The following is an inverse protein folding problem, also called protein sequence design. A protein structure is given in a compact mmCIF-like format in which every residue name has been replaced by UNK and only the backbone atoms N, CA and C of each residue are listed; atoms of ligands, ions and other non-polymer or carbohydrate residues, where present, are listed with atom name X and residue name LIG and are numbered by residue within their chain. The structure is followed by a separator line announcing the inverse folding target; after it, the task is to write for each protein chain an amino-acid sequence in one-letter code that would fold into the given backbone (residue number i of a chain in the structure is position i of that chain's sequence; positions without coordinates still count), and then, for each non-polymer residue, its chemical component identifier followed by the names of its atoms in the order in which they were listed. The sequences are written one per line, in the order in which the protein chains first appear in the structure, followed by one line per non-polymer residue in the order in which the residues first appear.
data_IF_905660922915
#
_entry.id   IF_905660922915
#
_cell.length_a   1.000
_cell.length_b   1.000
_cell.length_c   1.000
_cell.angle_alpha   90.00
_cell.angle_beta   90.00
_cell.angle_gamma   90.00
#
_symmetry.space_group_name_H-M   'P 1'
#
loop_
_entity.id
_entity.type
_entity.pdbx_description
1 polymer ?
#
# COMPACT_ATOMS: atom_id res chain seq x y z
N UNK A 1 1.74 52.89 -28.64
CA UNK A 1 2.62 53.71 -29.69
C UNK A 1 4.39 53.89 -29.10
N UNK A 2 5.47 53.69 -29.45
CA UNK A 2 5.69 53.48 -31.28
C UNK A 2 6.31 51.96 -31.43
N UNK A 3 6.28 51.37 -32.90
CA UNK A 3 7.02 51.40 -34.12
C UNK A 3 8.36 52.17 -33.55
N UNK A 4 9.09 50.80 -35.01
CA UNK A 4 9.10 50.04 -35.68
C UNK A 4 10.53 50.32 -36.40
N UNK A 5 11.56 49.47 -36.79
CA UNK A 5 12.82 49.13 -37.66
C UNK A 5 13.60 47.59 -37.81
N UNK A 6 13.85 47.16 -38.34
CA UNK A 6 14.03 47.32 -40.35
C UNK A 6 15.03 45.78 -40.34
N UNK A 7 14.79 44.93 -41.71
CA UNK A 7 15.30 44.17 -42.50
C UNK A 7 16.81 44.50 -42.92
N UNK A 8 17.43 43.71 -43.67
CA UNK A 8 17.47 43.33 -44.69
C UNK A 8 18.35 42.08 -44.62
N UNK A 9 17.49 41.00 -45.73
CA UNK A 9 18.38 39.75 -46.73
C UNK A 9 18.98 40.05 -48.20
N UNK A 10 19.52 39.41 -49.14
CA UNK A 10 19.64 37.80 -49.13
C UNK A 10 20.38 37.37 -49.83
N UNK A 11 20.35 36.06 -49.83
CA UNK A 11 21.15 35.16 -50.84
C UNK A 11 22.43 34.39 -50.24
N UNK A 12 22.47 32.73 -51.14
CA UNK A 12 21.97 32.18 -51.49
C UNK A 12 22.94 31.06 -51.58
N UNK A 13 22.90 29.94 -52.52
CA UNK A 13 23.38 28.23 -52.43
C UNK A 13 24.84 28.21 -52.90
N UNK A 14 25.41 26.97 -52.35
CA UNK A 14 26.73 26.43 -52.67
C UNK A 14 27.48 25.39 -52.05
N UNK A 15 27.16 24.49 -52.50
CA UNK A 15 27.77 23.14 -52.93
C UNK A 15 29.29 23.06 -51.46
N UNK A 16 29.43 21.67 -51.77
CA UNK A 16 31.07 20.76 -51.45
C UNK A 16 31.96 20.49 -50.19
N UNK A 17 31.14 18.96 -49.62
CA UNK A 17 32.68 18.22 -49.63
C UNK A 17 33.97 18.86 -49.25
N UNK A 18 34.39 18.49 -47.92
CA UNK A 18 35.79 18.35 -47.46
C UNK A 18 35.84 17.28 -46.72
N UNK A 19 36.83 16.50 -47.19
CA UNK A 19 37.28 15.41 -46.71
C UNK A 19 38.33 15.72 -45.16
N UNK A 20 38.12 15.53 -44.33
CA UNK A 20 39.33 15.44 -43.32
C UNK A 20 38.85 13.34 -42.82
N UNK A 21 39.76 12.45 -43.42
CA UNK A 21 40.02 11.37 -43.33
C UNK A 21 41.50 11.36 -42.18
N UNK A 22 40.88 10.23 -41.46
CA UNK A 22 42.38 9.81 -40.54
C UNK A 22 42.86 10.23 -39.76
N UNK A 23 41.81 9.45 -38.38
CA UNK A 23 42.91 8.86 -37.44
C UNK A 23 42.24 9.12 -35.78
N UNK A 24 41.72 7.88 -35.75
CA UNK A 24 41.40 7.34 -34.45
C UNK A 24 40.66 6.18 -34.33
N UNK A 25 41.67 4.91 -34.51
CA UNK A 25 41.28 2.99 -33.83
C UNK A 25 42.25 3.55 -32.92
N UNK A 26 41.73 3.13 -31.87
CA UNK A 26 42.16 2.48 -30.56
C UNK A 26 41.05 3.35 -29.38
N UNK A 27 40.29 3.00 -29.25
CA UNK A 27 39.54 2.85 -27.86
C UNK A 27 38.34 1.88 -27.94
N UNK A 28 38.10 0.78 -28.10
CA UNK A 28 36.70 -0.11 -28.01
C UNK A 28 35.95 0.05 -26.78
N UNK A 29 35.25 1.10 -26.76
CA UNK A 29 33.88 0.67 -25.37
C UNK A 29 32.91 0.93 -26.15
N UNK A 30 31.99 -0.03 -26.39
CA UNK A 30 30.70 -0.09 -27.01
C UNK A 30 29.79 1.06 -25.86
N UNK A 31 29.60 1.91 -26.72
CA UNK A 31 28.19 2.78 -25.50
C UNK A 31 27.15 2.15 -26.13
N UNK A 32 26.16 1.14 -25.60
CA UNK A 32 25.44 0.57 -26.17
C UNK A 32 24.31 1.80 -25.74
N UNK A 33 23.87 2.84 -26.67
CA UNK A 33 22.83 3.58 -26.57
C UNK A 33 21.59 2.95 -26.22
N UNK A 34 21.07 2.62 -24.99
CA UNK A 34 19.70 1.79 -24.29
C UNK A 34 18.78 3.15 -25.21
N UNK A 35 18.27 2.86 -26.02
CA UNK A 35 17.05 3.24 -26.63
C UNK A 35 15.91 2.81 -25.65
N UNK A 36 15.09 3.34 -24.93
CA UNK A 36 14.02 3.02 -24.22
C UNK A 36 13.45 2.33 -25.17
N UNK A 37 13.33 0.93 -25.37
CA UNK A 37 11.99 -0.24 -25.67
C UNK A 37 10.67 0.68 -25.68
N UNK A 38 10.05 1.31 -26.39
CA UNK A 38 8.77 2.10 -26.65
C UNK A 38 8.43 0.81 -27.54
N UNK A 39 7.89 -0.03 -26.09
CA UNK A 39 6.83 -0.98 -26.69
C UNK A 39 5.85 -0.15 -27.86
N UNK A 40 5.53 -1.01 -29.00
CA UNK A 40 4.95 -0.67 -29.80
C UNK A 40 3.40 -0.41 -29.65
N UNK A 41 2.38 0.62 -29.45
CA UNK A 41 1.26 1.11 -29.09
C UNK A 41 0.32 -0.13 -30.27
N UNK A 42 0.11 -1.19 -29.64
CA UNK A 42 -0.68 -2.15 -30.47
C UNK A 42 -2.06 -1.60 -31.34
N UNK A 43 -1.75 -1.05 -32.23
CA UNK A 43 -2.99 -1.11 -33.16
C UNK A 43 -4.45 -2.02 -33.32
N UNK A 44 -5.52 -1.35 -32.80
CA UNK A 44 -6.48 -2.74 -31.88
C UNK A 44 -6.49 -3.09 -33.21
N UNK A 45 -6.57 -4.72 -32.87
CA UNK A 45 -6.95 -5.71 -34.20
C UNK A 45 -8.26 -4.91 -34.88
N UNK A 46 -8.46 -5.59 -36.47
CA UNK A 46 -9.53 -4.91 -37.24
C UNK A 46 -10.74 -5.48 -36.62
N UNK A 47 -11.79 -5.34 -35.94
CA UNK A 47 -13.06 -5.34 -35.28
C UNK A 47 -13.25 -5.10 -33.58
N UNK A 48 -11.54 -4.91 -33.19
CA UNK A 48 -11.78 -4.83 -31.56
C UNK A 48 -12.74 -3.11 -31.50
N UNK A 49 -12.99 -3.20 -30.22
CA UNK A 49 -13.53 -1.91 -29.39
C UNK A 49 -12.48 -0.74 -29.30
N UNK A 50 -12.49 0.44 -29.57
CA UNK A 50 -11.81 1.69 -28.97
C UNK A 50 -12.28 1.57 -27.78
N UNK A 51 -11.40 2.36 -27.10
CA UNK A 51 -11.30 2.49 -25.54
C UNK A 51 -12.32 3.55 -25.00
N UNK A 52 -12.83 4.49 -25.84
CA UNK A 52 -13.88 5.45 -26.22
C UNK A 52 -15.35 4.11 -26.16
N UNK A 53 -15.21 3.98 -26.70
CA UNK A 53 -17.02 2.93 -26.79
C UNK A 53 -16.49 1.95 -25.42
N UNK A 54 -15.47 1.17 -24.88
CA UNK A 54 -15.30 0.47 -24.16
C UNK A 54 -15.59 1.17 -22.75
N UNK A 55 -15.48 2.52 -22.27
CA UNK A 55 -15.57 3.14 -21.40
C UNK A 55 -17.20 3.79 -21.46
N UNK A 56 -17.76 4.08 -22.68
CA UNK A 56 -19.28 3.87 -22.96
C UNK A 56 -19.88 2.96 -22.35
N UNK A 57 -19.92 1.76 -22.96
CA UNK A 57 -20.47 0.49 -22.54
C UNK A 57 -20.14 0.00 -21.19
N UNK A 58 -19.18 0.57 -20.22
CA UNK A 58 -18.69 -0.09 -19.08
C UNK A 58 -19.76 1.10 -18.44
N UNK A 59 -19.64 2.28 -18.85
CA UNK A 59 -20.35 3.19 -17.85
C UNK A 59 -22.04 3.20 -18.31
N UNK A 60 -22.28 2.84 -19.23
CA UNK A 60 -23.74 2.35 -19.37
C UNK A 60 -24.27 1.56 -18.81
N UNK A 61 -23.52 0.25 -18.76
CA UNK A 61 -24.07 -1.08 -17.42
C UNK A 61 -23.90 -0.66 -15.94
N UNK A 62 -23.06 0.33 -15.86
CA UNK A 62 -22.54 0.49 -13.92
C UNK A 62 -23.91 1.68 -14.08
N UNK A 63 -24.52 2.28 -14.99
CA UNK A 63 -25.83 3.81 -14.87
C UNK A 63 -27.05 2.69 -14.68
N UNK A 64 -27.13 1.54 -15.32
CA UNK A 64 -28.90 0.78 -15.46
C UNK A 64 -28.64 0.02 -14.57
N UNK A 65 -27.73 -0.86 -13.79
CA UNK A 65 -27.14 -1.11 -12.78
C UNK A 65 -28.11 -0.44 -11.22
N UNK A 66 -27.21 0.63 -11.39
CA UNK A 66 -27.51 1.46 -10.60
C UNK A 66 -29.14 2.25 -9.81
N UNK A 67 -30.08 1.95 -11.14
CA UNK A 67 -31.55 2.07 -11.14
C UNK A 67 -32.63 1.36 -11.45
N UNK A 68 -31.87 0.04 -11.13
CA UNK A 68 -33.03 -0.68 -11.42
C UNK A 68 -33.99 -1.13 -9.92
N UNK A 69 -35.26 -1.81 -10.47
CA UNK A 69 -36.48 -1.74 -9.25
C UNK A 69 -36.55 -3.43 -9.79
N UNK A 70 -37.16 -3.61 -8.02
CA UNK A 70 -36.71 -2.83 -7.20
C UNK A 70 -35.32 -2.47 -6.79
N UNK A 71 -34.61 -1.64 -5.73
CA UNK A 71 -33.29 -1.09 -5.42
C UNK A 71 -32.24 -2.27 -4.71
N UNK A 72 -31.47 -2.33 -5.36
CA UNK A 72 -30.64 -3.46 -4.95
C UNK A 72 -29.66 -2.75 -4.14
N UNK A 73 -29.76 -3.74 -2.43
CA UNK A 73 -29.03 -3.85 -1.62
C UNK A 73 -27.28 -3.93 -1.62
N UNK A 74 -26.92 -4.74 -2.44
CA UNK A 74 -25.84 -5.38 -3.00
C UNK A 74 -25.07 -5.43 -4.10
N UNK A 75 -25.53 -4.32 -5.31
CA UNK A 75 -24.96 -4.42 -6.81
C UNK A 75 -23.82 -3.84 -6.43
N UNK A 76 -22.34 -4.78 -6.75
CA UNK A 76 -21.29 -4.37 -7.57
C UNK A 76 -21.01 -3.61 -8.29
N UNK A 77 -20.17 -2.13 -8.62
CA UNK A 77 -19.74 -1.63 -9.51
C UNK A 77 -18.84 -2.62 -10.68
N UNK A 78 -18.98 -2.51 -11.87
CA UNK A 78 -18.09 -3.37 -12.58
C UNK A 78 -16.92 -2.43 -12.97
N UNK A 79 -15.81 -3.02 -13.19
CA UNK A 79 -14.48 -2.41 -13.82
C UNK A 79 -14.50 -3.31 -15.31
N UNK A 80 -13.73 -2.40 -16.23
CA UNK A 80 -13.70 -3.22 -17.68
C UNK A 80 -12.39 -3.98 -17.43
N UNK A 81 -12.24 -5.57 -17.93
CA UNK A 81 -11.07 -6.03 -18.16
C UNK A 81 -10.82 -6.37 -19.42
N UNK A 82 -9.72 -6.08 -19.75
CA UNK A 82 -9.15 -6.32 -21.39
C UNK A 82 -8.79 -7.71 -22.00
N UNK A 83 -8.75 -8.55 -20.30
CA UNK A 83 -8.54 -10.34 -20.56
C UNK A 83 -10.41 -10.85 -21.53
N UNK A 84 -11.49 -10.23 -20.34
CA UNK A 84 -12.53 -10.60 -20.76
C UNK A 84 -13.20 -10.09 -22.34
N UNK A 85 -12.87 -8.69 -22.81
CA UNK A 85 -12.41 -8.27 -23.60
C UNK A 85 -11.91 -9.16 -24.65
N UNK A 86 -10.61 -9.56 -24.85
CA UNK A 86 -10.48 -10.21 -25.76
C UNK A 86 -11.16 -11.67 -25.78
N UNK A 87 -11.75 -12.54 -24.52
CA UNK A 87 -12.58 -13.17 -24.70
C UNK A 87 -13.68 -13.02 -25.44
N UNK A 88 -14.27 -11.75 -25.08
CA UNK A 88 -15.69 -11.72 -25.99
C UNK A 88 -15.67 -11.41 -27.33
N UNK A 89 -14.19 -10.51 -27.64
CA UNK A 89 -13.61 -10.71 -28.78
C UNK A 89 -13.37 -12.61 -30.09
N UNK A 90 -12.83 -12.89 -29.55
CA UNK A 90 -12.72 -14.17 -29.68
C UNK A 90 -14.33 -14.96 -29.82
N UNK A 91 -15.22 -14.95 -29.10
CA UNK A 91 -16.61 -15.58 -28.88
C UNK A 91 -17.40 -14.65 -30.22
N UNK A 92 -17.47 -13.37 -30.22
CA UNK A 92 -17.65 -12.31 -31.12
C UNK A 92 -17.33 -13.18 -32.61
N UNK A 93 -16.26 -13.54 -33.21
CA UNK A 93 -15.51 -13.95 -34.29
C UNK A 93 -16.42 -15.19 -34.59
N UNK A 94 -17.23 -16.20 -33.68
CA UNK A 94 -17.46 -17.12 -33.94
C UNK A 94 -19.07 -17.15 -34.28
N UNK A 95 -19.46 -15.26 -34.55
CA UNK A 95 -20.56 -15.18 -35.24
C UNK A 95 -21.81 -15.92 -34.97
N UNK A 96 -22.25 -15.92 -33.77
CA UNK A 96 -23.40 -17.31 -33.13
C UNK A 96 -23.07 -18.89 -33.62
N UNK A 97 -22.18 -19.04 -34.05
CA UNK A 97 -22.11 -20.57 -33.56
C UNK A 97 -21.61 -20.92 -32.36
N UNK A 98 -22.02 -22.49 -31.91
CA UNK A 98 -21.47 -22.96 -30.69
C UNK A 98 -19.97 -22.90 -30.67
N UNK A 99 -19.77 -22.68 -29.75
CA UNK A 99 -18.06 -22.93 -29.13
C UNK A 99 -17.68 -24.03 -29.24
N UNK A 100 -16.64 -24.43 -30.12
CA UNK A 100 -15.87 -25.57 -30.11
C UNK A 100 -16.00 -26.00 -28.15
N UNK A 101 -16.05 -26.98 -27.83
CA UNK A 101 -16.06 -27.70 -26.42
C UNK A 101 -15.14 -27.92 -26.69
N UNK A 102 -13.88 -27.35 -25.48
CA UNK A 102 -12.93 -27.09 -24.60
C UNK A 102 -12.99 -29.14 -23.81
N UNK A 103 -12.65 -29.79 -24.39
CA UNK A 103 -12.69 -31.09 -24.08
C UNK A 103 -12.08 -31.45 -22.95
N UNK A 104 -11.15 -30.12 -22.38
CA UNK A 104 -10.77 -29.85 -20.86
C UNK A 104 -10.33 -28.82 -20.43
N UNK A 105 -11.32 -27.80 -20.11
CA UNK A 105 -11.61 -26.99 -19.70
C UNK A 105 -10.97 -26.48 -18.34
N UNK A 106 -10.06 -26.81 -17.43
CA UNK A 106 -9.46 -26.93 -16.40
C UNK A 106 -10.68 -26.97 -15.37
N UNK A 107 -10.78 -27.67 -14.40
CA UNK A 107 -12.11 -27.42 -12.95
C UNK A 107 -11.87 -25.90 -12.33
N UNK A 108 -11.44 -25.18 -12.24
CA UNK A 108 -10.41 -23.49 -12.46
C UNK A 108 -11.00 -22.39 -12.82
N UNK A 109 -11.50 -22.64 -14.08
CA UNK A 109 -11.78 -21.41 -15.05
C UNK A 109 -13.43 -20.50 -14.28
N UNK A 110 -13.11 -19.47 -13.64
CA UNK A 110 -14.55 -18.59 -13.01
C UNK A 110 -15.63 -18.98 -14.50
N UNK A 111 -16.80 -19.46 -13.97
CA UNK A 111 -17.78 -19.38 -14.33
C UNK A 111 -18.58 -18.01 -14.83
N UNK A 112 -18.16 -17.93 -16.25
CA UNK A 112 -18.27 -16.47 -17.02
C UNK A 112 -19.75 -16.61 -17.58
N UNK A 113 -20.34 -15.28 -17.78
CA UNK A 113 -21.83 -15.30 -18.18
C UNK A 113 -21.49 -14.52 -19.47
N UNK A 114 -22.11 -14.48 -20.02
CA UNK A 114 -22.70 -14.17 -21.34
C UNK A 114 -23.55 -13.60 -22.04
N UNK A 115 -23.67 -12.11 -22.62
CA UNK A 115 -24.64 -11.44 -23.80
C UNK A 115 -23.85 -11.81 -25.15
N UNK A 116 -24.71 -11.44 -25.75
CA UNK A 116 -24.62 -11.59 -27.32
C UNK A 116 -25.64 -11.46 -28.30
N UNK A 117 -25.23 -11.20 -28.75
CA UNK A 117 -26.79 -9.90 -29.72
C UNK A 117 -25.66 -10.10 -31.31
N UNK A 118 -26.76 -10.63 -32.28
CA UNK A 118 -26.47 -10.53 -33.97
C UNK A 118 -27.33 -9.95 -34.17
N UNK A 119 -26.02 -8.35 -35.39
CA UNK A 119 -27.52 -7.72 -35.89
C UNK A 119 -27.01 -7.49 -37.23
N UNK A 120 -28.37 -6.75 -38.28
CA UNK A 120 -27.13 -6.30 -39.20
C UNK A 120 -26.65 -5.17 -38.90
N UNK A 121 -25.01 -4.92 -39.64
CA UNK A 121 -24.49 -4.00 -39.75
C UNK A 121 -24.68 -2.80 -40.05
N UNK A 122 -24.88 -1.81 -38.32
CA UNK A 122 -25.13 -0.49 -38.67
C UNK A 122 -26.39 -0.22 -38.46
N UNK A 123 -27.41 -1.02 -38.41
CA UNK A 123 -28.76 -0.91 -37.96
C UNK A 123 -29.09 -0.53 -36.25
N UNK A 124 -28.15 -1.09 -35.59
CA UNK A 124 -28.25 -0.64 -34.02
C UNK A 124 -27.34 -0.40 -32.95
N UNK A 125 -27.17 0.58 -32.31
CA UNK A 125 -25.71 0.78 -31.32
C UNK A 125 -25.64 -0.01 -30.33
N UNK A 126 -24.71 -0.42 -29.74
CA UNK A 126 -24.16 -1.44 -29.29
C UNK A 126 -25.00 -1.07 -27.52
N UNK A 127 -24.90 0.88 -26.97
CA UNK A 127 -24.88 1.18 -26.16
C UNK A 127 -26.96 0.87 -26.36
N UNK A 128 -27.39 0.89 -27.50
CA UNK A 128 -28.93 1.10 -27.63
C UNK A 128 -29.40 -0.43 -27.32
N UNK A 129 -28.55 -1.78 -27.57
CA UNK A 129 -28.69 -3.20 -27.60
C UNK A 129 -28.66 -3.24 -26.16
N UNK A 130 -27.55 -2.89 -25.31
CA UNK A 130 -27.27 -2.90 -23.73
C UNK A 130 -29.01 -2.17 -23.05
N UNK A 131 -29.03 -1.14 -23.65
CA UNK A 131 -30.56 -0.46 -23.07
C UNK A 131 -31.80 -1.51 -23.90
N UNK A 132 -32.03 -2.52 -24.79
CA UNK A 132 -32.96 -3.39 -24.86
C UNK A 132 -32.56 -4.35 -23.97
N UNK A 133 -31.53 -5.19 -23.94
CA UNK A 133 -31.30 -6.08 -22.98
C UNK A 133 -31.27 -6.06 -21.50
N UNK A 134 -31.83 -4.21 -21.10
CA UNK A 134 -31.93 -4.11 -19.94
C UNK A 134 -33.45 -3.86 -19.87
N UNK A 135 -34.20 -3.51 -20.98
CA UNK A 135 -35.80 -3.49 -20.96
C UNK A 135 -36.80 -4.38 -20.55
N UNK A 136 -36.11 -6.20 -20.87
CA UNK A 136 -36.12 -7.23 -20.81
C UNK A 136 -36.91 -7.16 -18.98
N UNK A 137 -36.36 -6.75 -18.15
CA UNK A 137 -36.40 -6.35 -17.50
C UNK A 137 -37.91 -5.67 -17.04
N UNK A 138 -38.40 -5.12 -17.55
CA UNK A 138 -39.84 -5.33 -17.65
C UNK A 138 -40.87 -6.52 -17.37
N UNK A 139 -40.37 -7.64 -18.36
CA UNK A 139 -41.10 -9.16 -18.08
C UNK A 139 -40.40 -9.50 -16.85
N UNK A 140 -39.51 -9.11 -16.03
CA UNK A 140 -39.31 -10.03 -14.95
C UNK A 140 -39.94 -9.70 -13.54
N UNK A 141 -40.31 -11.23 -12.87
CA UNK A 141 -40.33 -10.67 -11.59
C UNK A 141 -39.31 -10.74 -11.30
N UNK A 142 -39.05 -9.87 -9.86
CA UNK A 142 -38.13 -10.22 -8.94
C UNK A 142 -38.42 -10.83 -7.70
N UNK A 143 -39.46 -10.75 -7.33
CA UNK A 143 -39.95 -11.40 -6.43
C UNK A 143 -40.08 -12.89 -6.53
N UNK A 144 -40.76 -12.90 -7.53
CA UNK A 144 -40.68 -15.06 -8.01
C UNK A 144 -39.54 -15.27 -8.81
N UNK A 145 -38.65 -14.33 -8.95
CA UNK A 145 -37.61 -15.02 -9.75
C UNK A 145 -37.43 -15.10 -10.67
N UNK A 146 -38.76 -14.72 -12.02
CA UNK A 146 -39.31 -15.46 -12.98
C UNK A 146 -39.28 -14.66 -14.09
N UNK A 147 -39.14 -14.70 -15.55
CA UNK A 147 -39.48 -14.74 -16.88
C UNK A 147 -41.32 -14.29 -16.79
N UNK A 148 -41.81 -13.54 -17.67
CA UNK A 148 -42.66 -13.73 -18.15
C UNK A 148 -43.13 -14.96 -19.12
N UNK A 149 -44.66 -15.57 -18.92
CA UNK A 149 -44.08 -16.40 -20.17
C UNK A 149 -43.98 -15.85 -21.97
N UNK A 150 -43.19 -16.26 -22.58
CA UNK A 150 -42.96 -16.19 -23.96
C UNK A 150 -42.18 -14.52 -24.05
N UNK A 151 -41.37 -14.44 -23.00
CA UNK A 151 -40.55 -13.41 -22.48
C UNK A 151 -39.01 -13.80 -22.84
N UNK A 152 -38.42 -13.06 -22.77
CA UNK A 152 -36.56 -13.49 -22.61
C UNK A 152 -36.38 -12.57 -21.86
N UNK A 153 -35.62 -13.23 -20.65
CA UNK A 153 -35.02 -11.95 -19.27
C UNK A 153 -33.60 -12.71 -18.96
N UNK A 154 -32.91 -13.35 -19.70
CA UNK A 154 -31.76 -13.73 -19.66
C UNK A 154 -30.54 -12.58 -19.79
N UNK A 155 -30.84 -11.68 -20.69
CA UNK A 155 -29.73 -10.74 -21.00
C UNK A 155 -29.51 -9.44 -19.42
N UNK A 156 -31.14 -9.17 -19.63
CA UNK A 156 -31.41 -8.40 -18.26
C UNK A 156 -30.96 -8.90 -16.81
N UNK A 157 -31.14 -10.86 -16.62
CA UNK A 157 -30.43 -11.12 -15.27
C UNK A 157 -29.05 -11.08 -15.30
N UNK A 158 -28.32 -11.35 -16.36
CA UNK A 158 -26.81 -11.04 -16.60
C UNK A 158 -26.45 -9.53 -16.39
N UNK A 159 -27.06 -8.86 -17.05
CA UNK A 159 -26.37 -6.88 -16.95
C UNK A 159 -26.44 -6.85 -15.66
N UNK A 160 -27.75 -7.23 -14.65
CA UNK A 160 -27.71 -6.61 -13.25
C UNK A 160 -27.46 -7.50 -12.10
N UNK A 161 -26.91 -8.79 -12.67
CA UNK A 161 -26.47 -9.57 -11.58
C UNK A 161 -25.58 -8.81 -10.85
N UNK A 162 -25.48 -8.93 -9.45
CA UNK A 162 -25.03 -8.41 -8.39
C UNK A 162 -23.57 -8.99 -8.09
N UNK A 163 -22.85 -9.82 -8.52
CA UNK A 163 -21.59 -10.10 -8.09
C UNK A 163 -20.68 -10.03 -8.82
N UNK A 164 -21.57 -9.84 -10.06
CA UNK A 164 -20.82 -9.57 -11.34
C UNK A 164 -19.69 -8.44 -11.67
N UNK A 165 -18.63 -8.14 -11.81
CA UNK A 165 -17.49 -7.15 -11.01
C UNK A 165 -16.74 -6.87 -12.54
N UNK A 166 -16.20 -7.69 -13.19
CA UNK A 166 -15.68 -7.06 -14.09
C UNK A 166 -16.70 -7.17 -15.57
N UNK A 167 -16.25 -6.56 -16.42
CA UNK A 167 -17.02 -6.75 -18.03
C UNK A 167 -15.93 -6.75 -19.30
N UNK A 168 -16.12 -7.03 -20.12
CA UNK A 168 -15.34 -7.11 -21.38
C UNK A 168 -16.57 -7.22 -22.31
N UNK A 169 -16.03 -6.53 -23.58
CA UNK A 169 -17.21 -6.83 -24.80
C UNK A 169 -16.66 -7.06 -26.21
N UNK A 170 -16.96 -7.25 -27.07
CA UNK A 170 -16.03 -7.19 -27.82
C UNK A 170 -17.24 -7.30 -29.48
N UNK A 171 -17.08 -7.15 -30.65
CA UNK A 171 -17.61 -7.39 -31.91
C UNK A 171 -16.86 -7.29 -32.93
N UNK A 172 -17.61 -8.47 -33.64
CA UNK A 172 -17.35 -9.05 -34.79
C UNK A 172 -18.25 -8.37 -36.63
N UNK A 173 -17.28 -8.31 -37.46
CA UNK A 173 -18.52 -8.40 -38.67
C UNK A 173 -18.85 -10.14 -38.97
N UNK A 174 -20.01 -10.54 -39.50
CA UNK A 174 -20.13 -11.33 -39.93
C UNK A 174 -21.15 -11.32 -41.13
N UNK A 175 -20.91 -13.04 -41.78
CA UNK A 175 -21.23 -13.22 -42.66
C UNK A 175 -22.28 -14.21 -42.53
N UNK A 176 -23.61 -14.15 -42.03
CA UNK A 176 -24.36 -15.06 -42.71
C UNK A 176 -25.49 -15.56 -43.90
N UNK A 177 -25.27 -16.16 -44.87
CA UNK A 177 -25.64 -16.05 -45.54
C UNK A 177 -25.26 -15.00 -46.54
N UNK A 178 -26.23 -14.30 -47.18
CA UNK A 178 -25.69 -13.21 -48.21
C UNK A 178 -25.95 -12.11 -47.09
N UNK A 179 -26.36 -11.95 -45.72
CA UNK A 179 -26.71 -10.55 -44.80
C UNK A 179 -25.27 -10.33 -44.47
N UNK A 180 -25.00 -8.54 -44.55
CA UNK A 180 -23.61 -8.49 -43.65
C UNK A 180 -23.96 -8.41 -42.66
N UNK A 181 -24.07 -8.74 -41.24
CA UNK A 181 -23.99 -9.03 -40.00
C UNK A 181 -23.16 -8.30 -39.36
N UNK A 182 -23.55 -8.05 -37.61
CA UNK A 182 -22.41 -7.52 -36.87
C UNK A 182 -23.19 -8.67 -35.25
N UNK A 183 -22.07 -9.75 -35.03
CA UNK A 183 -21.67 -9.73 -33.63
C UNK A 183 -21.20 -8.91 -32.75
N UNK A 184 -22.38 -8.86 -31.35
CA UNK A 184 -21.71 -8.22 -30.54
C UNK A 184 -22.02 -8.90 -28.70
N UNK A 185 -20.78 -8.65 -28.08
CA UNK A 185 -20.39 -10.08 -27.35
C UNK A 185 -20.24 -9.21 -25.82
N UNK A 186 -20.53 -9.52 -24.98
CA UNK A 186 -20.07 -9.33 -23.47
C UNK A 186 -19.70 -10.52 -22.71
N UNK A 187 -19.08 -10.20 -21.98
CA UNK A 187 -18.45 -11.55 -21.16
C UNK A 187 -18.59 -10.67 -19.48
N UNK A 188 -18.99 -11.31 -18.50
CA UNK A 188 -18.97 -11.06 -17.34
C UNK A 188 -18.36 -11.98 -15.92
N UNK A 189 -17.53 -11.63 -15.19
CA UNK A 189 -16.72 -12.14 -14.24
C UNK A 189 -17.29 -11.75 -12.62
N UNK A 190 -17.66 -12.39 -11.53
CA UNK A 190 -18.22 -13.75 -11.89
C UNK A 190 -19.35 -13.62 -12.91
N UNK A 191 -19.93 -15.02 -13.65
CA UNK A 191 -21.19 -15.05 -14.25
C UNK A 191 -22.30 -14.96 -13.78
N UNK A 192 -23.28 -14.66 -14.25
CA UNK A 192 -24.96 -14.87 -13.45
C UNK A 192 -25.50 -15.84 -13.77
N UNK A 193 -26.79 -15.78 -13.76
CA UNK A 193 -27.98 -16.33 -14.13
C UNK A 193 -27.64 -17.99 -13.83
N UNK A 194 -27.66 -17.99 -12.24
CA UNK A 194 -27.80 -19.29 -11.38
C UNK A 194 -28.73 -19.67 -11.18
N UNK A 195 -28.63 -21.48 -11.44
CA UNK A 195 -29.82 -22.39 -10.39
C UNK A 195 -29.17 -22.85 -9.78
N UNK A 196 -29.80 -23.82 -8.62
CA UNK A 196 -29.62 -24.27 -7.61
C UNK A 196 -30.86 -25.08 -7.46
N UNK A 197 -30.51 -26.35 -7.74
CA UNK A 197 -31.61 -27.57 -7.18
C UNK A 197 -32.73 -27.10 -8.51
N UNK A 198 -33.05 -26.08 -9.26
CA UNK A 198 -33.89 -26.09 -10.01
C UNK A 198 -34.46 -25.39 -9.85
N UNK A 199 -33.87 -23.95 -9.14
CA UNK A 199 -34.64 -22.93 -9.15
C UNK A 199 -33.67 -21.59 -9.04
N UNK A 200 -33.76 -21.02 -10.06
CA UNK A 200 -33.12 -19.84 -10.13
C UNK A 200 -32.84 -18.93 -8.98
N UNK A 201 -31.94 -18.21 -9.01
CA UNK A 201 -31.10 -17.39 -8.34
C UNK A 201 -31.46 -15.42 -8.97
N UNK A 202 -32.21 -14.74 -7.92
CA UNK A 202 -32.61 -13.62 -7.98
C UNK A 202 -31.17 -12.66 -8.09
N UNK A 203 -31.31 -12.08 -9.48
CA UNK A 203 -29.86 -11.42 -9.86
C UNK A 203 -29.57 -10.33 -9.11
N UNK A 204 -29.96 -9.99 -7.84
CA UNK A 204 -29.49 -8.91 -6.58
C UNK A 204 -30.77 -9.15 -5.35
N UNK A 205 -30.01 -8.76 -4.24
CA UNK A 205 -31.27 -8.52 -3.29
C UNK A 205 -31.62 -6.92 -3.04
N UNK A 206 -32.86 -7.40 -2.82
CA UNK A 206 -33.56 -6.19 -2.58
C UNK A 206 -33.61 -5.05 -1.33
N UNK A 207 -33.20 -4.07 -1.28
CA UNK A 207 -33.63 -3.49 -0.38
C UNK A 207 -32.78 -1.72 -0.72
N UNK A 208 -32.42 -1.19 0.05
CA UNK A 208 -31.66 0.21 -0.11
C UNK A 208 -30.57 -0.05 -0.76
N UNK A 209 -30.39 1.07 -1.86
CA UNK A 209 -28.57 0.98 -2.06
C UNK A 209 -27.68 0.77 -1.20
N UNK A 210 -26.66 0.43 -1.44
CA UNK A 210 -24.96 -0.41 -0.52
C UNK A 210 -25.77 -0.45 0.90
N UNK A 211 -26.89 -0.60 0.91
CA UNK A 211 -27.09 -1.85 2.33
C UNK A 211 -26.52 -2.81 2.81
N UNK A 212 -26.05 -3.58 1.88
CA UNK A 212 -25.92 -5.14 2.00
C UNK A 212 -24.36 -5.19 1.34
N UNK A 213 -23.55 -3.96 0.95
CA UNK A 213 -22.03 -3.92 0.85
C UNK A 213 -21.47 -4.70 1.91
N UNK A 214 -20.63 -6.02 0.89
CA UNK A 214 -19.46 -6.26 1.78
C UNK A 214 -18.45 -5.76 2.29
N UNK A 215 -17.99 -6.30 3.45
CA UNK A 215 -16.29 -5.35 4.42
C UNK A 215 -15.27 -5.26 3.27
N UNK A 216 -14.93 -5.94 2.25
CA UNK A 216 -14.58 -5.69 1.13
C UNK A 216 -14.55 -4.64 -0.01
N UNK A 217 -15.93 -4.34 0.05
CA UNK A 217 -16.53 -3.76 -1.55
C UNK A 217 -17.09 -2.51 -0.25
N UNK A 218 -17.21 -2.07 0.68
CA UNK A 218 -17.93 -1.29 1.77
C UNK A 218 -17.84 0.21 1.17
N UNK A 219 -17.89 0.87 0.02
CA UNK A 219 -17.93 1.70 -0.75
C UNK A 219 -19.24 1.75 -1.25
N UNK A 220 -19.35 3.11 -1.67
CA UNK A 220 -21.19 3.27 -1.65
C UNK A 220 -20.71 4.80 -3.39
N UNK A 221 -20.70 4.06 -4.43
CA UNK A 221 -20.71 4.41 -5.47
C UNK A 221 -22.03 5.56 -5.73
N UNK A 222 -22.08 6.50 -5.51
CA UNK A 222 -23.51 7.31 -5.70
C UNK A 222 -23.70 7.89 -7.72
N UNK A 223 -24.40 8.05 -8.31
CA UNK A 223 -24.45 8.46 -9.22
C UNK A 223 -24.74 9.99 -9.26
N UNK A 224 -24.39 10.89 -10.10
CA UNK A 224 -24.06 12.67 -9.96
C UNK A 224 -25.53 12.79 -9.83
N UNK A 225 -26.12 12.10 -10.03
CA UNK A 225 -27.88 12.64 -9.47
C UNK A 225 -28.22 12.11 -7.81
N UNK A 226 -27.45 11.42 -7.35
CA UNK A 226 -28.19 10.49 -6.16
C UNK A 226 -28.99 9.79 -5.90
N UNK A 227 -29.55 9.34 -7.09
CA UNK A 227 -30.29 8.13 -6.99
C UNK A 227 -29.76 6.97 -7.52
N UNK A 228 -29.56 5.92 -6.89
CA UNK A 228 -28.82 4.95 -7.02
C UNK A 228 -27.73 4.91 -6.33
N UNK A 229 -27.17 3.62 -6.39
CA UNK A 229 -25.93 3.65 -5.74
C UNK A 229 -25.31 1.99 -5.85
N UNK A 230 -23.73 1.97 -6.15
CA UNK A 230 -23.48 0.66 -6.80
C UNK A 230 -22.24 0.46 -5.37
N UNK A 231 -22.35 -0.80 -5.13
CA UNK A 231 -20.49 -1.33 -3.93
C UNK A 231 -19.47 -1.44 -4.50
N UNK A 232 -18.80 -0.38 -4.30
CA UNK A 232 -17.45 -0.23 -4.70
C UNK A 232 -16.44 -0.24 -3.88
N UNK A 233 -15.35 -0.61 -3.99
CA UNK A 233 -13.97 -0.68 -3.19
C UNK A 233 -13.63 0.76 -2.60
N UNK A 234 -14.29 1.18 -1.54
CA UNK A 234 -13.83 2.42 -1.58
C UNK A 234 -12.41 3.20 -1.99
N UNK A 235 -12.40 4.06 -2.27
CA UNK A 235 -10.88 4.44 -2.85
C UNK A 235 -10.06 4.97 -1.48
N UNK A 236 -10.87 5.42 -1.04
CA UNK A 236 -9.97 5.23 0.65
C UNK A 236 -10.95 4.99 1.56
N UNK A 237 -10.52 3.29 1.51
CA UNK A 237 -11.46 2.57 3.13
C UNK A 237 -11.45 3.34 4.38
N UNK A 238 -9.90 4.37 4.80
CA UNK A 238 -10.01 5.16 5.64
C UNK A 238 -10.84 6.05 6.24
N UNK A 239 -11.92 6.57 5.14
CA UNK A 239 -12.32 7.89 5.16
C UNK A 239 -11.39 8.82 5.78
N UNK A 240 -10.51 8.91 5.38
CA UNK A 240 -9.89 10.21 5.88
C UNK A 240 -8.61 11.17 4.79
N UNK A 241 -8.86 12.05 4.41
CA UNK A 241 -7.56 12.46 3.58
C UNK A 241 -6.69 12.96 4.29
N UNK A 242 -4.99 12.36 4.15
CA UNK A 242 -3.76 13.55 4.47
C UNK A 242 -3.76 15.12 4.17
N UNK A 243 -3.43 15.65 4.78
CA UNK A 243 -2.96 17.18 4.07
C UNK A 243 -1.60 17.63 3.95
N UNK A 244 -1.16 18.83 3.18
CA UNK A 244 -0.32 19.05 2.74
C UNK A 244 0.35 18.33 2.35
N UNK A 245 0.84 17.27 1.48
CA UNK A 245 0.92 16.30 0.14
C UNK A 245 1.32 14.99 1.08
N UNK A 246 0.51 14.41 2.43
CA UNK A 246 0.98 13.45 2.82
C UNK A 246 0.37 12.17 2.36
N UNK A 247 1.10 11.10 2.79
CA UNK A 247 0.85 9.94 1.83
C UNK A 247 -0.29 8.91 2.98
N UNK A 248 -1.28 9.09 2.12
CA UNK A 248 -2.49 7.39 3.30
C UNK A 248 -1.78 6.15 3.12
N UNK A 249 -1.09 6.00 4.17
CA UNK A 249 -1.37 4.10 4.30
C UNK A 249 -2.65 4.00 4.26
N UNK A 250 -3.08 3.47 3.54
CA UNK A 250 -4.59 2.56 3.46
C UNK A 250 -4.71 1.84 4.82
N UNK A 251 -3.23 0.35 4.69
CA UNK A 251 -3.60 -0.43 5.18
C UNK A 251 -4.06 -0.09 6.85
N UNK A 252 -3.27 0.64 7.17
CA UNK A 252 -2.69 1.32 8.73
C UNK A 252 -4.08 2.80 9.19
N UNK A 253 -4.24 2.84 7.80
CA UNK A 253 -5.05 4.02 7.95
C UNK A 253 -4.63 5.39 8.88
N UNK A 254 -2.94 5.79 8.86
CA UNK A 254 -2.18 6.61 8.74
C UNK A 254 -1.78 7.51 7.95
N UNK A 255 -0.87 8.81 8.18
CA UNK A 255 -0.77 9.32 7.21
C UNK A 255 0.73 9.85 7.04
N UNK A 256 1.04 9.40 6.52
CA UNK A 256 2.85 9.72 6.30
C UNK A 256 3.01 11.16 5.90
N UNK A 257 3.61 11.98 7.13
CA UNK A 257 3.65 13.39 6.84
C UNK A 257 5.21 13.38 6.27
N UNK A 258 5.01 14.66 5.02
CA UNK A 258 6.57 15.15 4.57
C UNK A 258 6.88 15.83 5.78
N UNK A 259 8.63 15.95 5.65
CA UNK A 259 9.15 16.72 6.54
C UNK A 259 8.89 17.93 7.37
N UNK A 260 8.80 18.41 8.12
CA UNK A 260 7.82 19.68 8.57
C UNK A 260 6.41 19.88 8.94
N UNK A 261 5.85 18.88 8.62
CA UNK A 261 4.26 18.35 8.94
C UNK A 261 4.32 17.65 10.14
N UNK A 262 2.98 17.69 11.20
CA UNK A 262 3.26 16.44 11.94
C UNK A 262 1.16 16.78 12.03
N UNK A 263 0.78 15.41 12.95
CA UNK A 263 -0.38 15.38 13.64
C UNK A 263 -1.12 14.27 12.70
N UNK A 264 -2.60 13.62 12.90
CA UNK A 264 -2.82 12.61 12.52
C UNK A 264 -3.31 12.86 10.99
N UNK A 265 -3.50 13.71 10.66
CA UNK A 265 -3.90 14.39 9.04
C UNK A 265 -2.28 15.03 8.26
N UNK A 266 -1.28 15.20 9.00
CA UNK A 266 -0.24 16.06 8.68
C UNK A 266 -0.63 17.23 8.59
N UNK A 267 -1.91 17.98 9.20
CA UNK A 267 -2.22 19.20 9.37
C UNK A 267 -1.56 20.61 10.19
N UNK A 268 -0.85 19.83 11.11
CA UNK A 268 0.02 20.89 12.19
C UNK A 268 1.84 20.93 11.09
N UNK A 269 1.99 22.28 11.00
CA UNK A 269 3.27 22.75 10.58
C UNK A 269 4.16 22.31 12.01
N UNK A 270 5.80 22.06 11.59
CA UNK A 270 6.15 21.59 12.83
C UNK A 270 7.25 23.66 12.82
N UNK A 271 6.76 23.82 13.56
CA UNK A 271 7.25 25.23 13.75
C UNK A 271 8.02 25.39 15.31
N UNK A 272 8.85 24.60 15.67
CA UNK A 272 9.51 24.99 17.35
C UNK A 272 10.65 25.82 16.91
N UNK A 273 10.64 27.23 17.59
CA UNK A 273 11.96 27.51 18.21
C UNK A 273 12.73 27.07 19.28
N UNK A 274 13.97 26.60 18.50
CA UNK A 274 14.89 25.76 19.89
C UNK A 274 15.97 27.47 20.04
N UNK A 275 16.17 27.04 21.46
CA UNK A 275 16.36 28.54 21.98
C UNK A 275 17.96 27.93 22.12
N UNK A 276 18.48 26.89 22.56
CA UNK A 276 19.32 26.29 22.92
C UNK A 276 19.61 25.34 22.10
N UNK A 277 20.05 25.08 20.86
CA UNK A 277 19.51 24.16 19.96
C UNK A 277 19.49 24.33 18.62
N UNK A 278 19.18 23.23 17.94
CA UNK A 278 18.93 23.56 16.58
C UNK A 278 17.71 22.65 16.02
N UNK A 279 16.68 22.81 15.59
CA UNK A 279 15.11 22.35 14.82
C UNK A 279 15.24 21.14 13.52
N UNK A 280 15.16 20.17 13.83
CA UNK A 280 15.11 18.82 13.24
C UNK A 280 13.75 18.85 12.62
N UNK A 281 13.52 18.81 11.40
CA UNK A 281 12.66 19.04 10.63
C UNK A 281 12.03 17.90 10.57
N UNK A 282 12.67 16.41 10.12
CA UNK A 282 12.25 15.16 10.21
C UNK A 282 11.74 14.70 11.56
N UNK A 283 12.03 15.39 12.41
CA UNK A 283 11.16 14.31 13.76
C UNK A 283 10.74 15.47 14.52
N UNK A 284 10.59 17.01 13.91
CA UNK A 284 9.57 17.94 14.40
C UNK A 284 10.22 18.31 15.50
N UNK A 285 11.28 18.28 15.92
CA UNK A 285 12.02 18.46 17.39
C UNK A 285 12.98 19.09 17.32
N UNK A 286 13.76 19.91 18.77
CA UNK A 286 14.65 20.65 18.89
C UNK A 286 15.54 19.68 18.96
N UNK A 287 17.05 19.95 18.67
CA UNK A 287 18.14 18.96 19.46
C UNK A 287 19.03 19.94 20.21
N UNK A 288 18.72 19.95 21.53
CA UNK A 288 19.35 20.43 22.43
C UNK A 288 21.01 20.72 22.43
N UNK A 289 21.82 21.69 22.50
CA UNK A 289 22.78 21.66 22.73
C UNK A 289 23.32 21.50 24.36
N UNK A 290 24.35 21.16 24.45
CA UNK A 290 24.75 20.56 25.91
C UNK A 290 24.96 21.62 27.10
N UNK A 291 23.60 20.63 28.14
CA UNK A 291 23.18 21.65 29.78
C UNK A 291 21.81 22.02 29.35
N UNK A 292 21.06 22.11 27.83
CA UNK A 292 19.84 22.37 28.16
C UNK A 292 18.70 21.33 27.45
N UNK A 293 17.69 21.54 27.76
CA UNK A 293 16.56 20.26 28.09
C UNK A 293 15.03 20.72 27.81
N UNK A 294 14.45 19.81 27.27
CA UNK A 294 13.05 20.18 27.32
C UNK A 294 12.85 20.59 25.29
N UNK A 295 11.44 20.57 24.95
CA UNK A 295 11.01 20.96 23.73
C UNK A 295 11.26 21.85 22.73
N UNK A 296 12.10 22.81 23.49
CA UNK A 296 12.55 23.82 22.72
C UNK A 296 14.11 24.56 23.60
N UNK A 297 14.53 23.17 24.02
CA UNK A 297 16.01 23.20 24.54
C UNK A 297 16.02 24.78 25.40
N UNK A 298 14.91 25.36 25.83
CA UNK A 298 14.43 26.52 26.58
C UNK A 298 15.19 26.47 28.27
N UNK A 299 14.97 25.28 29.07
CA UNK A 299 15.40 24.78 30.14
C UNK A 299 17.27 24.57 30.57
N UNK A 300 17.71 25.41 30.72
CA UNK A 300 19.03 25.07 31.43
C UNK A 300 18.42 24.01 32.72
N UNK A 301 19.36 22.84 32.39
CA UNK A 301 19.70 21.80 33.34
C UNK A 301 20.59 21.82 33.93
N UNK A 302 20.36 22.35 35.29
CA UNK A 302 21.78 22.55 36.59
C UNK A 302 22.43 20.80 36.85
N UNK A 303 23.23 20.51 36.55
CA UNK A 303 23.73 19.42 36.73
C UNK A 303 24.24 19.48 38.38
N UNK A 304 24.07 18.39 38.65
CA UNK A 304 24.31 18.17 40.70
C UNK A 304 25.54 17.21 40.20
N UNK A 305 26.45 17.40 41.32
CA UNK A 305 27.51 16.84 41.79
C UNK A 305 27.28 15.64 42.09
N UNK A 306 26.48 15.09 42.14
CA UNK A 306 25.97 14.26 43.87
C UNK A 306 25.73 12.83 43.44
N UNK A 307 25.78 12.24 42.29
CA UNK A 307 25.24 11.06 42.66
C UNK A 307 25.99 9.85 41.37
N UNK A 308 27.10 9.61 41.31
CA UNK A 308 27.91 8.89 40.56
C UNK A 308 28.24 7.91 41.24
N UNK A 309 28.31 6.88 41.61
CA UNK A 309 28.09 5.94 41.65
C UNK A 309 29.54 5.14 41.68
N UNK A 310 30.24 4.95 40.39
CA UNK A 310 31.28 5.02 39.55
C UNK A 310 31.86 5.36 38.77
N UNK A 311 32.91 5.91 38.70
CA UNK A 311 33.96 6.37 37.76
C UNK A 311 34.61 5.55 37.01
N UNK A 312 34.30 5.55 35.48
CA UNK A 312 35.89 4.53 34.85
C UNK A 312 35.98 5.51 34.07
N UNK A 313 37.30 5.20 33.53
CA UNK A 313 37.66 6.49 32.69
C UNK A 313 37.51 8.25 31.96
N UNK A 314 36.88 8.38 32.95
CA UNK A 314 36.22 9.83 32.57
C UNK A 314 34.20 9.60 33.13
N UNK A 315 33.94 8.85 32.53
CA UNK A 315 32.73 8.49 32.30
C UNK A 315 31.90 7.87 33.47
N UNK A 316 30.79 8.68 34.09
CA UNK A 316 30.05 8.47 35.21
C UNK A 316 29.25 7.26 34.88
N UNK A 317 29.28 6.41 36.30
CA UNK A 317 27.83 5.33 36.20
C UNK A 317 27.35 5.44 37.01
N UNK A 318 26.20 5.24 36.94
CA UNK A 318 24.71 5.17 38.21
C UNK A 318 23.64 3.93 37.78
N UNK A 319 23.46 3.33 38.50
CA UNK A 319 22.88 2.28 38.89
C UNK A 319 21.17 2.35 39.30
N UNK A 320 20.37 2.90 38.96
CA UNK A 320 19.19 2.90 39.74
C UNK A 320 18.32 1.67 39.85
N UNK A 321 17.93 2.17 41.26
CA UNK A 321 17.11 0.86 42.21
C UNK A 321 15.96 0.30 41.46
N UNK A 322 15.34 0.91 40.77
CA UNK A 322 13.91 1.27 40.25
C UNK A 322 13.98 0.00 39.06
N UNK A 323 12.99 -0.66 38.87
CA UNK A 323 12.59 -2.01 37.53
C UNK A 323 12.21 -0.87 36.71
N UNK A 324 12.38 -0.85 35.80
CA UNK A 324 11.70 -0.26 34.25
C UNK A 324 11.31 -1.16 33.02
N UNK A 325 11.01 -1.11 31.91
CA UNK A 325 11.28 -1.42 30.44
C UNK A 325 12.42 -0.51 29.58
N UNK A 326 12.88 -1.50 29.06
CA UNK A 326 14.51 -0.67 28.35
C UNK A 326 13.66 0.77 27.70
N UNK A 327 12.86 1.10 27.43
CA UNK A 327 12.49 2.53 26.68
C UNK A 327 12.01 3.36 27.96
N UNK A 328 11.34 2.74 29.01
CA UNK A 328 11.22 3.74 30.34
C UNK A 328 12.46 4.15 31.03
N UNK A 329 13.54 3.10 31.52
CA UNK A 329 14.99 3.62 31.66
C UNK A 329 15.84 4.20 31.12
N UNK A 330 15.53 4.18 29.44
CA UNK A 330 16.38 5.04 28.52
C UNK A 330 15.63 6.83 28.73
N UNK A 331 14.26 6.51 28.85
CA UNK A 331 14.05 7.91 29.25
C UNK A 331 13.77 8.62 30.30
N UNK A 332 14.49 7.30 31.61
CA UNK A 332 14.25 7.92 32.38
C UNK A 332 15.85 8.46 33.01
N UNK A 333 17.16 8.14 32.41
CA UNK A 333 18.36 8.44 32.37
C UNK A 333 18.49 9.41 31.31
N UNK A 334 18.06 9.96 30.05
CA UNK A 334 17.74 11.07 29.48
C UNK A 334 17.22 12.30 30.53
N UNK A 335 16.34 11.41 31.32
CA UNK A 335 15.26 12.98 32.24
C UNK A 335 16.76 13.28 33.07
N UNK A 336 17.44 11.71 33.80
CA UNK A 336 18.24 12.90 34.48
C UNK A 336 20.06 13.39 33.76
N UNK A 337 20.13 13.29 32.76
CA UNK A 337 21.24 14.02 31.95
C UNK A 337 22.54 13.04 31.59
N UNK A 338 22.29 11.32 31.39
CA UNK A 338 23.14 10.56 31.35
C UNK A 338 22.16 9.68 29.87
N UNK A 339 23.02 8.56 29.40
CA UNK A 339 22.63 7.90 28.66
C UNK A 339 22.50 6.27 28.95
N UNK A 340 21.34 5.25 28.82
CA UNK A 340 22.36 4.38 29.26
C UNK A 340 23.11 3.80 28.97
N UNK A 341 24.13 2.87 29.73
CA UNK A 341 25.41 2.86 29.69
C UNK A 341 26.42 1.99 28.32
N UNK A 342 27.31 2.97 28.04
CA UNK A 342 27.74 1.71 26.95
C UNK A 342 29.15 1.75 27.34
N UNK A 343 29.84 -0.04 26.91
CA UNK A 343 30.89 -0.48 27.18
C UNK A 343 31.59 -0.68 26.19
N UNK A 344 33.12 0.49 26.45
CA UNK A 344 33.48 0.48 25.07
C UNK A 344 35.04 0.09 25.49
N UNK A 345 35.24 -0.96 26.31
CA UNK A 345 36.06 -1.99 26.87
C UNK A 345 35.83 -3.37 27.56
N UNK A 346 37.14 -3.88 27.78
CA UNK A 346 37.19 -5.12 28.72
C UNK A 346 37.21 -4.83 29.88
N UNK A 347 38.07 -3.26 30.00
CA UNK A 347 38.00 -2.73 31.09
C UNK A 347 36.98 -2.59 31.99
N UNK A 348 36.36 -1.61 31.22
CA UNK A 348 34.45 -1.07 31.30
C UNK A 348 34.09 -2.33 32.14
N UNK A 349 33.53 -3.26 30.75
CA UNK A 349 33.24 -4.57 31.17
C UNK A 349 33.41 -5.19 33.20
N UNK A 350 34.83 -5.06 33.42
CA UNK A 350 35.07 -5.96 34.07
C UNK A 350 34.97 -5.20 35.35
N UNK A 351 34.93 -4.10 35.42
CA UNK A 351 34.57 -3.58 36.88
C UNK A 351 33.39 -3.05 36.89
N UNK A 352 32.62 -2.76 36.13
CA UNK A 352 31.04 -2.85 36.01
C UNK A 352 30.16 -4.39 36.41
N UNK A 353 31.19 -5.31 36.32
CA UNK A 353 30.39 -6.69 36.66
C UNK A 353 30.80 -6.66 37.78
N UNK A 354 32.42 -6.59 38.60
CA UNK A 354 32.82 -6.42 39.77
C UNK A 354 31.53 -5.73 40.46
N UNK A 355 31.27 -4.65 40.54
CA UNK A 355 30.09 -3.53 41.35
C UNK A 355 29.29 -4.06 40.93
N UNK A 356 28.51 -4.01 40.41
CA UNK A 356 27.11 -4.67 40.37
C UNK A 356 26.95 -6.28 40.91
N UNK A 357 27.76 -6.97 41.32
CA UNK A 357 28.51 -8.19 41.84
C UNK A 357 28.31 -7.72 43.32
N UNK A 358 28.64 -6.63 43.76
CA UNK A 358 28.87 -6.18 45.16
C UNK A 358 27.65 -5.36 46.01
N UNK A 359 26.65 -4.91 44.68
CA UNK A 359 25.61 -3.95 45.33
C UNK A 359 24.49 -5.55 45.11
N UNK A 360 24.76 -6.59 44.81
CA UNK A 360 23.91 -7.41 45.03
C UNK A 360 24.06 -8.41 46.64
N UNK A 361 24.89 -8.05 46.87
CA UNK A 361 25.60 -8.69 48.14
C UNK A 361 24.95 -7.72 49.68
N UNK A 362 24.46 -6.24 49.13
CA UNK A 362 24.64 -5.24 50.04
C UNK A 362 22.95 -5.11 50.12
N UNK A 363 22.14 -5.80 49.59
CA UNK A 363 20.67 -5.52 49.29
C UNK A 363 20.48 -3.89 49.30
N UNK A 364 20.77 -3.43 48.29
CA UNK A 364 20.87 -2.01 47.83
C UNK A 364 19.55 -2.05 46.78
N UNK A 365 19.56 -3.36 46.08
CA UNK A 365 18.81 -3.59 44.75
C UNK A 365 17.57 -4.38 45.10
N UNK A 366 16.31 -3.76 45.61
CA UNK A 366 15.57 -3.70 45.51
C UNK A 366 14.43 -5.13 45.23
N UNK A 367 14.99 -5.46 43.90
CA UNK A 367 13.81 -6.10 42.88
C UNK A 367 14.70 -7.01 42.21
N UNK A 368 15.59 -7.97 42.17
CA UNK A 368 16.36 -9.08 41.26
C UNK A 368 15.09 -9.78 40.78
N UNK A 369 15.04 -9.38 39.64
CA UNK A 369 14.11 -10.87 38.61
C UNK A 369 15.13 -12.26 39.03
N UNK A 370 14.33 -13.21 39.96
CA UNK A 370 14.72 -13.90 40.42
C UNK A 370 15.41 -15.47 39.63
N UNK A 371 15.37 -15.11 38.10
CA UNK A 371 15.55 -16.06 37.38
C UNK A 371 17.10 -15.38 36.19
N UNK A 372 16.70 -14.25 36.25
CA UNK A 372 18.18 -13.87 35.59
C UNK A 372 18.73 -12.45 35.31
N UNK A 373 18.97 -11.99 36.54
CA UNK A 373 20.25 -10.97 37.55
C UNK A 373 20.43 -9.89 35.77
N UNK A 374 19.71 -9.67 35.49
CA UNK A 374 19.94 -8.52 34.21
C UNK A 374 19.18 -6.79 34.63
N UNK A 375 20.37 -6.35 33.80
CA UNK A 375 20.61 -4.54 33.67
C UNK A 375 20.54 -4.38 32.55
N UNK A 376 19.67 -3.17 32.24
CA UNK A 376 19.35 -2.40 30.64
C UNK A 376 20.83 -2.08 30.83
N UNK A 377 21.61 -2.26 29.46
CA UNK A 377 22.39 -1.15 28.64
C UNK A 377 22.15 -0.66 27.32
N UNK A 378 23.25 0.62 26.89
CA UNK A 378 22.59 1.28 25.28
C UNK A 378 23.08 0.54 24.61
N UNK A 379 23.13 -0.76 24.13
CA UNK A 379 22.75 -1.68 22.73
C UNK A 379 21.61 -1.45 22.16
N UNK A 380 21.58 -1.65 21.56
CA UNK A 380 19.85 -1.97 20.70
C UNK A 380 20.35 -2.29 19.20
N UNK A 381 19.26 -3.16 18.47
CA UNK A 381 19.40 -3.63 17.44
C UNK A 381 18.59 -2.36 16.15
N UNK A 382 19.27 -2.20 15.11
CA UNK A 382 18.41 -1.48 14.36
C UNK A 382 18.41 -1.89 12.84
N UNK A 383 16.81 -2.39 12.98
CA UNK A 383 16.43 -3.17 12.23
C UNK A 383 16.82 -2.58 10.53
N UNK A 384 16.62 -0.84 10.49
CA UNK A 384 16.43 -0.17 9.12
C UNK A 384 18.51 0.07 8.63
N UNK A 385 19.46 -0.42 9.82
CA UNK A 385 21.10 -0.47 9.51
C UNK A 385 21.48 -1.84 9.70
N UNK A 386 20.10 -3.13 9.82
CA UNK A 386 21.03 -4.29 9.97
C UNK A 386 21.78 -4.35 11.06
N UNK A 387 22.46 -3.60 12.38
CA UNK A 387 23.31 -3.66 12.72
C UNK A 387 22.85 -3.41 14.15
N UNK A 388 23.57 -3.57 15.46
CA UNK A 388 23.61 -3.15 16.58
C UNK A 388 24.73 -1.56 16.73
N UNK A 389 23.71 -0.81 17.33
CA UNK A 389 24.38 0.93 17.82
C UNK A 389 24.00 0.86 19.58
N UNK A 390 24.86 1.42 20.45
CA UNK A 390 24.51 2.00 21.17
C UNK A 390 23.21 3.10 21.04
N UNK A 391 22.80 3.14 22.30
CA UNK A 391 21.79 4.49 21.90
C UNK A 391 22.09 6.18 21.62
N UNK A 392 23.73 6.23 21.76
CA UNK A 392 23.76 7.65 21.22
C UNK A 392 24.02 7.31 19.86
N UNK A 393 23.79 6.39 19.40
CA UNK A 393 24.12 6.12 17.76
C UNK A 393 25.33 5.46 16.96
N UNK A 394 26.31 5.52 17.80
CA UNK A 394 27.58 5.06 17.39
C UNK A 394 27.49 3.49 17.07
N UNK A 395 28.43 3.28 16.26
CA UNK A 395 28.74 1.48 16.20
C UNK A 395 29.60 1.01 17.05
N UNK A 396 28.74 -0.19 17.32
CA UNK A 396 29.55 -1.35 18.55
C UNK A 396 30.99 -1.58 18.11
N UNK A 397 31.77 -0.61 19.55
CA UNK A 397 33.51 -1.05 19.08
C UNK A 397 33.68 -2.03 19.83
N UNK A 398 33.27 -2.48 20.86
CA UNK A 398 33.65 -3.62 21.90
C UNK A 398 32.70 -4.59 20.67
N UNK A 399 33.73 -6.19 21.18
CA UNK A 399 33.46 -7.43 20.40
C UNK A 399 33.16 -8.78 21.71
N UNK A 400 33.60 -8.55 23.08
CA UNK A 400 34.00 -9.51 23.88
C UNK A 400 32.77 -9.64 24.77
N UNK A 401 31.02 -10.13 23.51
CA UNK A 401 30.19 -10.54 24.38
C UNK A 401 30.06 -11.43 25.01
N UNK A 402 29.22 -12.35 25.49
CA UNK A 402 29.40 -13.97 25.72
C UNK A 402 28.69 -14.44 24.69
N UNK A 403 28.90 -16.32 24.74
CA UNK A 403 28.52 -16.66 23.38
C UNK A 403 27.05 -16.32 23.56
N UNK A 404 27.04 -16.21 21.80
CA UNK A 404 25.19 -16.36 21.62
C UNK A 404 24.86 -14.53 21.92
N UNK A 405 25.50 -13.68 22.27
CA UNK A 405 25.58 -12.28 22.63
C UNK A 405 26.21 -11.33 21.44
N UNK A 406 25.90 -10.04 21.39
CA UNK A 406 24.91 -9.48 21.45
C UNK A 406 23.13 -9.98 20.15
N UNK A 407 22.33 -10.40 20.98
CA UNK A 407 21.44 -11.08 20.18
C UNK A 407 19.87 -9.94 20.20
N UNK A 408 18.28 -10.65 19.59
CA UNK A 408 17.45 -10.19 19.67
C UNK A 408 16.43 -10.54 20.21
N UNK A 409 16.58 -11.49 21.10
CA UNK A 409 16.07 -12.50 21.27
C UNK A 409 15.07 -12.05 22.14
N UNK A 410 13.10 -12.35 21.45
CA UNK A 410 12.29 -12.29 22.23
C UNK A 410 12.05 -13.61 23.33
N UNK A 411 12.53 -13.21 24.69
CA UNK A 411 12.19 -14.36 25.68
C UNK A 411 10.98 -14.65 25.56
N UNK A 412 10.71 -15.96 24.89
CA UNK A 412 10.18 -16.96 24.83
C UNK A 412 10.55 -18.14 26.07
N UNK A 413 10.05 -18.02 27.29
CA UNK A 413 10.83 -18.89 28.27
C UNK A 413 10.92 -20.46 27.61
N UNK A 414 11.63 -21.03 27.99
CA UNK A 414 11.69 -22.68 29.03
C UNK A 414 13.24 -22.98 28.84
N UNK A 415 13.22 -23.29 30.43
CA UNK A 415 14.34 -24.66 30.94
C UNK A 415 15.86 -24.30 30.64
N UNK A 416 16.43 -23.96 32.16
CA UNK A 416 17.59 -24.37 33.14
C UNK A 416 18.59 -24.54 32.67
N UNK A 417 19.43 -23.48 33.82
CA UNK A 417 20.56 -23.64 34.37
C UNK A 417 21.72 -24.81 34.20
N UNK A 418 23.05 -24.32 34.61
CA UNK A 418 23.65 -23.24 36.00
C UNK A 418 25.15 -22.76 34.90
N UNK A 419 25.41 -21.57 35.46
CA UNK A 419 26.45 -21.57 35.53
C UNK A 419 27.78 -20.84 34.56
N UNK A 420 27.91 -19.62 34.28
CA UNK A 420 29.62 -18.89 34.26
C UNK A 420 29.50 -17.59 34.19
N UNK A 421 29.16 -16.95 35.60
CA UNK A 421 29.90 -15.35 35.90
C UNK A 421 28.71 -14.40 35.32
N UNK A 422 28.75 -13.42 35.60
CA UNK A 422 27.73 -11.91 35.87
C UNK A 422 27.99 -11.50 34.20
N UNK A 423 27.41 -11.99 33.48
CA UNK A 423 26.79 -11.70 31.62
C UNK A 423 25.96 -10.80 31.73
N UNK A 424 26.37 -9.62 31.27
CA UNK A 424 25.39 -8.52 30.74
C UNK A 424 24.82 -9.08 29.60
N UNK A 425 23.39 -10.00 29.75
CA UNK A 425 22.21 -10.16 28.70
C UNK A 425 21.29 -9.11 28.54
N UNK A 426 20.49 -9.33 27.53
CA UNK A 426 19.53 -8.57 27.12
C UNK A 426 18.62 -9.76 26.84
N UNK A 427 17.20 -9.37 27.97
CA UNK A 427 16.16 -9.90 27.97
C UNK A 427 14.96 -10.13 28.65
N UNK A 428 13.89 -10.21 28.64
CA UNK A 428 12.70 -10.04 29.81
C UNK A 428 12.79 -9.97 30.80
N UNK A 429 12.81 -9.26 31.52
CA UNK A 429 12.47 -9.35 33.15
C UNK A 429 12.68 -8.00 33.56
N UNK A 430 11.55 -7.47 34.86
CA UNK A 430 11.67 -5.86 35.56
C UNK A 430 13.58 -6.27 35.91
N UNK A 431 14.07 -4.95 35.33
CA UNK A 431 15.63 -4.50 35.58
C UNK A 431 15.91 -3.19 35.46
N UNK A 432 17.08 -3.22 36.43
CA UNK A 432 17.26 -1.68 36.65
C UNK A 432 18.26 -1.05 35.59
N UNK A 433 17.95 0.22 35.51
CA UNK A 433 18.80 1.82 34.57
C UNK A 433 19.99 2.15 34.98
N UNK A 434 20.77 2.10 34.16
CA UNK A 434 21.91 2.28 34.05
C UNK A 434 22.42 3.57 33.46
N UNK A 435 22.88 4.78 34.15
CA UNK A 435 23.46 5.83 33.30
C UNK A 435 24.93 5.38 32.72
N UNK A 436 25.52 6.15 31.93
CA UNK A 436 26.77 6.08 31.33
C UNK A 436 26.54 7.93 30.80
N UNK A 437 27.41 9.13 31.48
CA UNK A 437 27.68 10.45 30.55
C UNK A 437 29.16 10.05 29.62
#
# INVERSE_FOLDING_TARGET
MPQLASFPGPGGQGHRMGLLSMLLALFGIAWTEVWPLQLPEQAPAPGALSRKESFLLLSLHNRLRSRVQPPAANMRRMDWSENLAQLAQARAALCGMPAPALASAPRRTPQMGWNMQLLPISSVSFPEVINLWFAEGQWYSHEAAECAQNATCTHYTQLVWATSSQLGCGRHPCSVGQAAMEAFVCAYSPGGNWEVNGKTIVPYKKGAWCSLCTASVSGCFKAWDHTGGLCEVPRNPCRMSCRNHGHLNISTCHCHCPPGYTGRYCQVRCSVQCIHGHFREEECSCVCDVGYSGAQCATKVHFPFHTCDLRIDGDCFTVSSEADTYYGAKIKCQGKGGALAQIKSQKVQDILAFYLGRLETTNEVTDSDFETRNFWIGLTYKMAKDSFRWTTGEHQSFTSFAFGQPDNHRCQGTQGIPDAGPGLSEGEGTSQEREGT
#
